data_IF_156107319880
#
_entry.id   IF_156107319880
#
_cell.length_a   1.000
_cell.length_b   1.000
_cell.length_c   1.000
_cell.angle_alpha   90.00
_cell.angle_beta   90.00
_cell.angle_gamma   90.00
#
_symmetry.space_group_name_H-M   'P 1'
#
loop_
_entity.id
_entity.type
_entity.pdbx_description
1 polymer ?
#
# COMPACT_ATOMS: atom_id res chain seq x y z
N UNK A 1 9.09 -7.93 -1.70
CA UNK A 1 9.12 -7.58 -0.26
C UNK A 1 7.69 -7.96 0.51
N UNK A 2 6.45 -7.24 -0.23
CA UNK A 2 5.73 -7.60 0.81
C UNK A 2 4.62 -8.66 -0.03
N UNK A 3 4.78 -8.91 -1.34
CA UNK A 3 3.93 -10.21 -1.58
C UNK A 3 4.87 -11.52 -1.48
N UNK A 4 6.00 -11.88 -1.40
CA UNK A 4 6.85 -12.91 -1.75
C UNK A 4 7.59 -13.36 -0.68
N UNK A 5 6.70 -14.14 0.09
CA UNK A 5 6.95 -14.77 1.63
C UNK A 5 5.78 -16.06 1.37
N UNK A 6 6.38 -17.09 2.33
CA UNK A 6 5.57 -18.43 2.24
C UNK A 6 4.00 -18.12 2.63
N UNK A 7 4.32 -16.61 3.16
CA UNK A 7 3.01 -16.47 4.18
C UNK A 7 1.71 -16.29 2.67
N UNK A 8 2.09 -15.62 1.66
CA UNK A 8 1.22 -15.86 0.49
C UNK A 8 0.78 -17.25 -0.20
N UNK A 9 1.41 -18.19 0.55
CA UNK A 9 0.95 -19.45 -0.01
C UNK A 9 -0.57 -20.21 1.66
N UNK A 10 -0.06 -19.49 2.43
CA UNK A 10 -1.05 -20.04 3.48
C UNK A 10 -2.49 -20.08 3.73
N UNK A 11 -3.08 -21.25 3.81
CA UNK A 11 -4.04 -21.29 3.90
C UNK A 11 -4.92 -20.73 5.56
N UNK A 12 -3.84 -20.15 6.53
CA UNK A 12 -4.35 -19.69 7.71
C UNK A 12 -5.06 -18.56 8.23
N UNK A 13 -6.21 -17.96 7.96
CA UNK A 13 -7.42 -16.83 8.41
C UNK A 13 -6.29 -15.93 8.80
N UNK A 14 -5.71 -16.05 9.52
CA UNK A 14 -5.10 -14.73 10.17
C UNK A 14 -3.72 -14.56 9.15
N UNK A 15 -3.11 -15.55 8.98
CA UNK A 15 -1.71 -15.43 7.74
C UNK A 15 -2.08 -14.44 6.72
N UNK A 16 -3.27 -14.85 6.29
CA UNK A 16 -4.49 -13.94 5.35
C UNK A 16 -4.11 -12.57 5.06
N UNK A 17 -5.08 -12.67 6.22
CA UNK A 17 -5.22 -11.06 6.61
C UNK A 17 -4.14 -10.61 6.71
N UNK A 18 -3.14 -10.46 7.79
CA UNK A 18 -1.76 -9.79 7.62
C UNK A 18 -1.14 -10.02 6.35
N UNK A 19 -1.27 -10.93 5.67
CA UNK A 19 -0.62 -10.64 4.08
C UNK A 19 -1.17 -9.72 3.50
N UNK A 20 -2.72 -9.88 3.20
CA UNK A 20 -3.49 -9.08 2.85
C UNK A 20 -3.34 -7.75 2.95
N UNK A 21 -3.60 -7.32 3.82
CA UNK A 21 -3.27 -6.17 4.52
C UNK A 21 -2.24 -5.44 4.17
N UNK A 22 -0.98 -6.15 4.44
CA UNK A 22 0.39 -5.34 3.67
C UNK A 22 0.53 -5.06 2.61
N UNK A 23 0.14 -6.10 1.54
CA UNK A 23 0.52 -5.59 -0.04
C UNK A 23 -0.84 -4.90 -0.38
N UNK A 24 -2.10 -4.69 -0.16
CA UNK A 24 -3.18 -4.05 -0.17
C UNK A 24 -2.25 -2.61 0.62
N UNK A 25 -1.82 -2.20 1.33
CA UNK A 25 -1.31 -0.78 1.84
C UNK A 25 -0.40 -0.51 0.98
N UNK A 26 0.23 -1.43 0.61
CA UNK A 26 1.81 -1.14 -0.51
C UNK A 26 0.69 -0.65 -1.76
N UNK A 27 0.13 -1.70 -2.27
CA UNK A 27 -0.20 -1.36 -3.75
C UNK A 27 -1.58 -0.37 -4.07
N UNK A 28 -2.10 0.21 -3.00
CA UNK A 28 -2.99 1.60 -3.03
C UNK A 28 -2.38 2.78 -2.54
N UNK A 29 -1.22 2.51 -2.08
CA UNK A 29 -0.24 3.43 -1.19
C UNK A 29 -1.11 3.90 -0.05
N UNK A 30 -1.96 3.09 0.88
CA UNK A 30 -2.80 3.59 1.97
C UNK A 30 -1.51 3.88 3.40
N UNK A 31 -1.81 4.72 4.10
CA UNK A 31 -1.87 5.04 5.55
C UNK A 31 -2.11 4.03 6.32
N UNK A 32 -1.59 3.52 7.51
CA UNK A 32 -2.48 2.73 8.42
C UNK A 32 -3.23 3.00 8.97
N UNK A 33 -3.75 3.76 9.14
CA UNK A 33 -5.28 4.20 9.26
C UNK A 33 -6.10 4.51 8.37
N UNK A 34 -5.69 4.02 7.07
CA UNK A 34 -6.76 4.03 6.64
C UNK A 34 -7.63 2.92 6.42
N UNK A 35 -6.86 1.66 6.31
CA UNK A 35 -6.91 0.34 6.47
C UNK A 35 -7.04 -0.43 7.73
N UNK A 36 -6.51 -0.23 8.97
CA UNK A 36 -6.43 0.09 10.24
C UNK A 36 -6.86 0.77 11.25
N UNK A 37 -7.69 0.87 11.64
CA UNK A 37 -7.63 2.35 12.77
C UNK A 37 -6.36 2.32 13.93
N UNK A 38 -6.59 3.75 14.13
CA UNK A 38 -5.36 3.64 15.45
C UNK A 38 -6.28 3.39 16.82
N UNK A 39 -5.36 2.75 17.95
CA UNK A 39 -6.13 2.16 19.00
C UNK A 39 -6.66 3.18 20.30
N UNK A 40 -7.70 4.04 19.58
CA UNK A 40 -8.62 5.19 20.28
C UNK A 40 -9.47 4.46 21.23
N UNK A 41 -10.39 5.46 21.96
CA UNK A 41 -11.46 5.18 22.66
C UNK A 41 -12.77 5.08 21.92
N UNK A 42 -12.82 5.83 20.81
CA UNK A 42 -13.85 5.39 19.88
C UNK A 42 -14.17 4.26 19.02
N UNK A 43 -12.77 3.33 19.17
CA UNK A 43 -12.40 2.30 18.19
C UNK A 43 -12.85 1.81 17.39
N UNK A 44 -13.21 1.02 16.46
CA UNK A 44 -13.75 0.57 15.48
C UNK A 44 -14.99 0.61 14.98
N UNK A 45 -15.17 1.09 13.73
CA UNK A 45 -16.71 1.43 13.62
C UNK A 45 -17.06 1.26 11.83
N UNK A 46 -17.84 0.32 11.33
CA UNK A 46 -18.25 0.18 10.12
C UNK A 46 -18.21 1.59 8.93
N UNK A 47 -18.92 2.96 9.63
CA UNK A 47 -18.94 3.82 8.81
C UNK A 47 -17.88 4.84 8.69
N UNK A 48 -16.83 4.30 9.29
CA UNK A 48 -15.75 5.46 9.79
C UNK A 48 -14.41 4.20 8.50
N UNK A 49 -14.60 2.93 9.13
CA UNK A 49 -13.32 2.45 8.82
C UNK A 49 -13.99 1.47 7.63
N UNK A 50 -12.60 0.75 6.69
CA UNK A 50 -13.31 -0.10 5.67
C UNK A 50 -13.79 -1.31 6.17
N UNK A 51 -14.50 -1.73 5.69
CA UNK A 51 -15.59 -3.37 6.26
C UNK A 51 -15.41 -3.94 4.52
N UNK A 52 -15.93 -5.25 4.62
CA UNK A 52 -15.90 -6.64 3.68
C UNK A 52 -16.48 -5.90 2.71
N UNK A 53 -17.78 -4.86 2.94
CA UNK A 53 -18.15 -4.51 1.84
C UNK A 53 -17.93 -3.47 0.96
N UNK A 54 -16.93 -3.03 1.20
CA UNK A 54 -15.77 -1.91 0.57
C UNK A 54 -15.22 -2.66 -0.37
N UNK A 55 -15.08 -3.80 -1.02
CA UNK A 55 -14.49 -4.56 -2.00
C UNK A 55 -15.42 -4.90 -2.68
N UNK A 56 -14.99 -4.96 -4.02
CA UNK A 56 -15.74 -5.87 -5.19
C UNK A 56 -15.11 -6.13 -6.18
N UNK A 57 -15.32 -7.06 -6.76
CA UNK A 57 -14.41 -8.07 -7.65
C UNK A 57 -15.52 -7.90 -9.11
N UNK A 58 -14.76 -7.20 -10.07
CA UNK A 58 -14.78 -6.91 -11.39
C UNK A 58 -14.45 -7.49 -12.42
N UNK A 59 -14.58 -7.64 -14.09
CA UNK A 59 -13.76 -7.64 -15.32
C UNK A 59 -13.81 -6.57 -16.01
N UNK A 60 -12.99 -6.56 -16.49
CA UNK A 60 -12.38 -6.10 -17.64
C UNK A 60 -12.02 -6.26 -18.87
N UNK A 61 -12.72 -5.71 -20.10
CA UNK A 61 -12.23 -6.42 -20.99
C UNK A 61 -11.01 -6.24 -21.86
N UNK A 62 -10.44 -4.96 -21.53
CA UNK A 62 -8.95 -4.96 -21.65
C UNK A 62 -7.84 -5.19 -20.74
N UNK A 63 -8.91 -5.22 -18.83
CA UNK A 63 -7.36 -5.31 -18.26
C UNK A 63 -7.95 -6.84 -17.11
N UNK A 64 -8.78 -7.14 -17.81
CA UNK A 64 -9.22 -8.89 -17.02
C UNK A 64 -9.62 -8.54 -15.57
N UNK A 65 -9.74 -9.31 -14.59
CA UNK A 65 -10.41 -9.29 -13.30
C UNK A 65 -9.53 -8.01 -12.70
N UNK A 66 -9.82 -7.37 -12.31
CA UNK A 66 -9.97 -6.44 -11.05
C UNK A 66 -10.67 -6.30 -9.55
N UNK A 67 -10.27 -5.70 -8.72
CA UNK A 67 -10.93 -5.36 -7.59
C UNK A 67 -10.79 -4.14 -7.57
N UNK A 68 -12.43 -3.14 -7.05
CA UNK A 68 -12.32 -2.04 -6.84
C UNK A 68 -12.38 -1.84 -4.83
N UNK A 69 -11.44 -1.18 -4.63
CA UNK A 69 -11.37 -1.00 -2.52
C UNK A 69 -11.90 0.09 -2.38
N UNK A 70 -12.68 0.17 -1.68
CA UNK A 70 -13.81 2.37 -1.40
C UNK A 70 -12.89 2.46 0.10
N UNK A 71 -11.69 3.76 0.02
CA UNK A 71 -11.14 4.01 1.16
C UNK A 71 -11.44 5.30 1.50
N UNK A 72 -11.66 5.55 2.91
CA UNK A 72 -11.76 6.98 2.67
C UNK A 72 -10.18 7.63 3.49
N UNK A 73 -9.53 8.92 2.51
CA UNK A 73 -8.71 9.51 2.88
C UNK A 73 -8.82 10.21 4.26
N UNK A 74 -7.35 9.87 4.83
CA UNK A 74 -7.67 10.33 6.61
C UNK A 74 -7.22 11.45 6.42
N UNK A 75 -6.53 12.69 5.86
CA UNK A 75 -5.85 14.28 5.72
C UNK A 75 -7.48 15.04 5.24
N UNK A 76 -7.96 14.58 4.32
CA UNK A 76 -8.95 15.47 3.63
C UNK A 76 -10.66 15.13 4.50
N UNK A 77 -10.96 14.22 4.78
CA UNK A 77 -11.99 13.28 5.06
C UNK A 77 -12.12 12.29 6.07
N UNK A 78 -11.43 12.63 7.50
CA UNK A 78 -11.14 11.89 8.31
C UNK A 78 -12.86 11.55 9.36
N UNK A 79 -13.79 12.84 8.71
CA UNK A 79 -14.64 12.86 9.27
C UNK A 79 -16.02 11.92 9.08
N UNK A 80 -16.90 11.28 10.12
CA UNK A 80 -18.39 10.60 9.40
C UNK A 80 -18.93 11.11 8.16
N UNK A 81 -18.72 10.22 7.36
CA UNK A 81 -20.10 10.97 6.34
C UNK A 81 -19.10 11.28 4.59
N UNK A 82 -18.00 11.94 5.37
CA UNK A 82 -16.87 12.11 4.18
C UNK A 82 -17.19 10.84 2.92
N UNK A 83 -16.77 11.27 1.76
CA UNK A 83 -16.85 10.49 0.46
C UNK A 83 -15.25 9.00 0.22
N UNK A 84 -15.63 8.06 0.04
CA UNK A 84 -15.05 7.19 -0.22
C UNK A 84 -14.26 7.29 -1.53
N UNK A 85 -13.18 7.24 -1.37
CA UNK A 85 -12.60 7.08 -2.63
C UNK A 85 -12.38 5.48 -3.60
N UNK A 86 -12.53 5.29 -4.96
CA UNK A 86 -12.24 3.83 -5.40
C UNK A 86 -10.65 3.83 -5.55
N UNK A 87 -10.29 2.60 -5.63
CA UNK A 87 -8.96 1.96 -5.55
C UNK A 87 -8.99 1.22 -6.31
N UNK A 88 -8.53 0.88 -7.82
CA UNK A 88 -8.45 -0.07 -8.47
C UNK A 88 -7.33 -1.15 -8.29
N UNK A 89 -7.32 -2.18 -8.24
CA UNK A 89 -6.47 -3.46 -8.22
C UNK A 89 -6.59 -4.27 -9.07
N UNK A 90 -5.58 -4.30 -10.37
CA UNK A 90 -5.97 -5.40 -11.40
C UNK A 90 -5.49 -6.55 -10.99
N UNK A 91 -5.77 -7.70 -11.76
CA UNK A 91 -5.14 -8.79 -11.24
C UNK A 91 -3.36 -9.02 -12.13
N UNK A 92 -2.44 -9.00 -11.63
CA UNK A 92 -0.97 -9.41 -12.54
C UNK A 92 -1.05 -10.80 -12.86
N UNK A 93 0.14 -11.32 -12.57
CA UNK A 93 0.26 -12.59 -12.98
C UNK A 93 -0.44 -13.93 -12.46
N UNK A 94 -1.39 -13.43 -11.54
CA UNK A 94 -2.27 -14.26 -10.80
C UNK A 94 -1.63 -15.72 -9.94
N UNK A 95 -0.30 -15.53 -9.53
CA UNK A 95 0.58 -16.48 -8.58
C UNK A 95 0.22 -16.60 -7.37
N UNK A 96 -1.10 -15.61 -6.46
CA UNK A 96 -1.33 -15.70 -5.32
C UNK A 96 -0.77 -14.80 -4.91
N UNK A 97 0.21 -13.79 -4.98
CA UNK A 97 1.06 -13.01 -3.96
C UNK A 97 0.66 -11.56 -4.42
N UNK A 98 0.21 -11.69 -5.57
CA UNK A 98 -0.42 -10.02 -5.97
C UNK A 98 -1.41 -9.55 -5.36
N UNK A 99 -1.67 -8.01 -4.99
CA UNK A 99 -2.54 -7.87 -4.29
C UNK A 99 -4.28 -7.74 -4.53
N UNK A 100 -4.81 -8.18 -5.86
CA UNK A 100 -6.03 -8.70 -6.23
C UNK A 100 -6.46 -10.14 -5.56
N UNK A 101 -4.87 -11.17 -5.92
CA UNK A 101 -5.18 -12.49 -5.48
C UNK A 101 -5.48 -12.68 -4.08
N UNK A 102 -4.36 -11.37 -3.07
CA UNK A 102 -4.27 -11.47 -2.00
C UNK A 102 -5.88 -11.14 -1.42
N UNK A 103 -6.67 -9.99 -2.01
CA UNK A 103 -8.15 -10.15 -1.50
C UNK A 103 -8.65 -10.75 -1.85
N UNK A 104 -8.81 -11.75 -3.25
CA UNK A 104 -9.42 -13.29 -3.45
C UNK A 104 -9.28 -14.06 -2.02
N UNK A 105 -8.18 -14.26 -2.08
CA UNK A 105 -7.75 -15.93 -0.98
C UNK A 105 -8.20 -14.75 0.69
N UNK A 106 -8.74 -14.04 0.90
CA UNK A 106 -8.83 -13.40 2.37
C UNK A 106 -10.83 -13.41 1.75
N UNK A 107 -11.45 -13.70 0.98
CA UNK A 107 -12.94 -13.28 1.30
C UNK A 107 -13.01 -15.34 0.75
N UNK A 108 -12.04 -16.03 0.07
CA UNK A 108 -12.33 -16.87 0.11
C UNK A 108 -11.75 -17.86 1.47
N UNK A 109 -10.80 -17.82 2.46
CA UNK A 109 -10.58 -18.68 3.53
C UNK A 109 -10.75 -17.64 4.85
N UNK A 110 -11.50 -16.24 4.40
CA UNK A 110 -11.89 -15.57 5.78
C UNK A 110 -13.31 -14.97 5.68
N UNK A 111 -14.16 -16.19 5.01
CA UNK A 111 -15.81 -15.89 4.86
C UNK A 111 -16.38 -15.16 5.29
N UNK A 112 -17.28 -14.43 5.34
CA UNK A 112 -18.55 -13.75 6.16
C UNK A 112 -19.56 -14.22 5.24
N UNK A 113 -20.92 -13.96 6.01
CA UNK A 113 -21.85 -14.22 5.38
C UNK A 113 -22.70 -12.30 4.73
N UNK A 114 -23.18 -12.78 4.09
CA UNK A 114 -23.39 -11.55 3.21
C UNK A 114 -24.37 -10.93 3.89
N UNK A 115 -25.11 -10.85 5.20
CA UNK A 115 -25.69 -9.56 6.01
C UNK A 115 -24.14 -9.43 7.00
N UNK A 116 -23.13 -9.27 6.90
CA UNK A 116 -22.17 -9.37 8.02
C UNK A 116 -21.10 -8.43 7.06
N UNK A 117 -21.64 -8.43 5.89
CA UNK A 117 -20.04 -8.03 4.83
C UNK A 117 -19.73 -6.10 5.46
N UNK A 118 -20.75 -5.46 5.62
CA UNK A 118 -20.92 -4.11 5.98
C UNK A 118 -20.46 -3.94 7.39
N UNK A 119 -20.92 -4.90 7.94
CA UNK A 119 -20.48 -4.60 9.53
C UNK A 119 -19.54 -5.81 9.88
N UNK A 120 -18.51 -6.10 8.84
CA UNK A 120 -17.36 -6.38 9.02
C UNK A 120 -15.84 -5.69 8.75
N UNK A 121 -15.00 -5.95 9.50
CA UNK A 121 -13.73 -5.15 9.52
C UNK A 121 -12.73 -6.03 7.78
N UNK A 122 -12.55 -5.36 6.95
CA UNK A 122 -11.49 -5.36 6.03
C UNK A 122 -10.82 -6.70 6.29
N UNK A 123 -9.62 -6.05 7.54
CA UNK A 123 -8.37 -6.99 8.08
C UNK A 123 -8.93 -7.46 9.03
N UNK A 124 -8.94 -8.53 9.49
CA UNK A 124 -9.29 -9.13 11.46
C UNK A 124 -8.50 -10.17 11.52
N UNK A 125 -7.94 -10.40 12.73
CA UNK A 125 -6.79 -11.55 13.53
C UNK A 125 -7.81 -11.93 14.49
N UNK A 126 -7.76 -13.48 14.04
CA UNK A 126 -8.55 -14.31 15.46
C UNK A 126 -7.39 -14.67 16.17
N UNK A 127 -8.61 -14.50 17.54
CA UNK A 127 -7.03 -14.47 18.58
C UNK A 127 -6.84 -16.12 18.79
N UNK A 128 -6.02 -15.88 19.71
CA UNK A 128 -4.59 -17.31 19.98
C UNK A 128 -5.40 -17.76 21.31
N UNK A 129 -6.43 -17.35 21.92
CA UNK A 129 -6.83 -18.43 23.15
C UNK A 129 -8.40 -18.25 22.64
N UNK A 130 -8.34 -20.04 23.16
CA UNK A 130 -10.03 -20.07 23.23
C UNK A 130 -11.29 -19.52 24.31
N UNK A 131 -10.80 -18.88 24.70
CA UNK A 131 -11.63 -18.01 25.52
C UNK A 131 -12.30 -16.86 25.12
N UNK A 132 -11.76 -16.57 23.91
CA UNK A 132 -12.32 -15.79 22.82
C UNK A 132 -12.77 -15.77 21.55
N UNK A 133 -13.39 -16.33 20.56
CA UNK A 133 -13.72 -16.83 19.68
C UNK A 133 -13.62 -15.31 18.40
N UNK A 134 -14.20 -14.58 18.93
CA UNK A 134 -14.51 -13.42 17.81
C UNK A 134 -12.96 -12.42 17.64
N UNK A 135 -13.38 -12.99 16.18
CA UNK A 135 -12.16 -12.24 15.27
C UNK A 135 -11.85 -10.16 15.76
N UNK A 136 -10.83 -9.90 15.63
CA UNK A 136 -11.04 -8.72 16.33
C UNK A 136 -10.48 -7.84 15.10
N UNK A 137 -10.42 -6.81 14.99
CA UNK A 137 -10.19 -5.54 14.07
C UNK A 137 -8.69 -5.34 13.64
N UNK A 138 -7.85 -4.89 12.28
CA UNK A 138 -6.54 -4.97 12.88
C UNK A 138 -6.02 -3.46 13.01
N UNK A 139 -5.19 -3.65 13.83
CA UNK A 139 -4.94 -2.28 14.59
C UNK A 139 -3.56 -1.28 13.55
N UNK A 140 -3.82 0.08 13.46
CA UNK A 140 -2.01 0.47 13.12
C UNK A 140 -0.96 0.10 13.94
N UNK A 141 -1.10 -0.20 15.82
CA UNK A 141 0.10 -1.14 15.85
C UNK A 141 0.32 -2.69 15.60
N UNK A 142 -0.81 -2.87 15.54
CA UNK A 142 -0.64 -4.24 14.52
C UNK A 142 -0.23 -4.26 13.69
N UNK A 143 -0.49 -3.67 12.43
CA UNK A 143 -0.12 -3.30 11.33
C UNK A 143 1.81 -3.32 11.76
N UNK A 144 1.89 -2.31 12.37
CA UNK A 144 3.80 -1.62 12.54
C UNK A 144 4.58 -2.90 13.35
N UNK A 145 3.25 -4.33 13.95
CA UNK A 145 4.11 -5.14 14.41
C UNK A 145 4.56 -6.22 13.14
N UNK A 146 3.46 -6.14 12.40
CA UNK A 146 3.89 -6.48 10.94
C UNK A 146 5.16 -6.30 10.57
N UNK A 147 5.01 -4.83 10.14
CA UNK A 147 5.75 -4.82 8.97
C UNK A 147 7.10 -4.94 9.90
N UNK A 148 7.57 -4.67 11.12
CA UNK A 148 8.86 -4.67 11.85
C UNK A 148 9.07 -6.24 12.12
N UNK A 149 7.96 -7.02 12.27
CA UNK A 149 8.38 -8.49 12.01
C UNK A 149 8.67 -9.39 10.94
N UNK A 150 8.39 -8.42 9.27
CA UNK A 150 9.00 -8.90 8.28
C UNK A 150 10.32 -8.48 7.96
N UNK A 151 10.99 -7.18 8.55
CA UNK A 151 11.92 -6.41 8.41
C UNK A 151 13.08 -7.33 9.10
N UNK A 152 12.82 -7.66 10.16
CA UNK A 152 13.72 -8.67 11.35
C UNK A 152 13.73 -9.73 10.55
N UNK A 153 13.04 -10.59 9.89
CA UNK A 153 13.21 -11.92 9.23
C UNK A 153 14.29 -11.57 7.69
N UNK A 154 14.28 -10.30 7.42
CA UNK A 154 15.17 -10.71 6.03
C UNK A 154 16.32 -9.38 6.56
N UNK A 155 16.12 -8.76 7.33
CA UNK A 155 17.47 -8.08 7.68
C UNK A 155 18.04 -8.03 9.25
N UNK A 156 17.36 -8.46 10.10
CA UNK A 156 17.79 -9.10 11.59
C UNK A 156 17.14 -7.79 12.41
N UNK A 157 17.85 -7.40 13.91
CA UNK A 157 16.88 -6.90 14.15
C UNK A 157 16.68 -5.89 15.00
N UNK A 158 18.10 -5.44 14.64
CA UNK A 158 18.61 -3.84 14.57
C UNK A 158 17.35 -3.03 13.15
N UNK A 159 17.53 -3.61 12.30
CA UNK A 159 16.61 -2.66 11.03
C UNK A 159 15.26 -2.57 11.69
N UNK A 160 14.65 -3.04 12.53
CA UNK A 160 13.16 -2.80 12.82
C UNK A 160 12.83 -1.19 13.55
N UNK A 161 13.63 -1.01 13.93
CA UNK A 161 13.34 0.37 14.61
C UNK A 161 13.02 1.52 13.35
N UNK A 162 13.55 1.65 11.96
CA UNK A 162 13.23 2.19 11.17
C UNK A 162 11.90 1.79 10.28
N UNK A 163 10.94 0.86 10.64
CA UNK A 163 9.89 0.35 10.09
C UNK A 163 8.49 0.66 10.71
N UNK A 164 7.51 1.09 9.75
CA UNK A 164 6.19 1.07 10.47
C UNK A 164 5.28 0.91 9.74
N UNK A 165 4.07 0.93 9.83
CA UNK A 165 2.97 1.34 9.07
C UNK A 165 2.48 1.87 7.93
N UNK A 166 4.00 3.25 8.10
CA UNK A 166 3.82 3.95 7.14
C UNK A 166 4.66 3.01 5.53
N UNK A 167 5.71 2.44 6.19
CA UNK A 167 6.85 2.05 5.37
C UNK A 167 5.91 1.00 4.10
N UNK A 168 4.92 0.67 4.16
CA UNK A 168 4.35 0.12 2.81
C UNK A 168 3.68 0.83 1.86
N UNK A 169 3.06 2.55 2.39
CA UNK A 169 2.89 3.59 1.50
C UNK A 169 4.19 4.53 0.81
N UNK A 170 5.55 4.43 1.66
CA UNK A 170 6.68 4.74 1.35
C UNK A 170 7.68 3.95 0.28
N UNK A 171 7.02 2.47 0.70
CA UNK A 171 7.73 1.37 -0.43
C UNK A 171 6.92 1.38 -2.24
N UNK A 172 5.63 1.68 -1.80
CA UNK A 172 4.22 1.31 -2.77
C UNK A 172 4.92 2.80 -3.48
N UNK A 173 4.96 3.98 -3.09
CA UNK A 173 5.27 5.09 -3.71
C UNK A 173 6.55 5.37 -4.34
N UNK A 174 7.34 4.45 -3.99
CA UNK A 174 8.82 4.21 -4.29
C UNK A 174 8.49 3.52 -5.86
N UNK A 175 8.02 2.46 -5.26
CA UNK A 175 7.87 1.43 -6.37
C UNK A 175 7.10 1.89 -7.60
N UNK A 176 6.24 2.90 -7.53
CA UNK A 176 5.22 3.14 -8.85
C UNK A 176 5.86 4.36 -9.32
N UNK A 177 6.94 4.97 -8.48
CA UNK A 177 7.71 5.94 -9.01
C UNK A 177 8.74 5.66 -9.90
N UNK A 178 9.39 4.17 -9.79
CA UNK A 178 10.28 3.83 -10.35
C UNK A 178 9.71 2.66 -11.60
N UNK A 179 8.42 2.62 -11.86
CA UNK A 179 7.48 1.89 -12.85
C UNK A 179 7.93 2.67 -14.21
N UNK A 180 7.61 2.14 -15.34
CA UNK A 180 8.01 3.12 -16.41
C UNK A 180 6.48 3.69 -16.89
N UNK A 181 6.30 4.83 -17.20
CA UNK A 181 5.30 5.60 -17.90
C UNK A 181 4.33 6.41 -16.39
N UNK A 182 5.21 6.05 -15.11
CA UNK A 182 4.19 6.29 -13.91
C UNK A 182 4.82 7.87 -14.15
N UNK A 183 3.66 9.16 -13.90
CA UNK A 183 3.52 10.32 -14.11
C UNK A 183 3.62 10.91 -12.52
N UNK A 184 4.35 12.06 -11.89
CA UNK A 184 4.08 12.62 -10.85
C UNK A 184 2.68 12.63 -10.76
N UNK A 185 1.03 13.33 -11.58
CA UNK A 185 0.27 13.34 -11.61
C UNK A 185 -0.46 11.50 -10.99
N UNK A 186 -0.10 10.86 -11.25
CA UNK A 186 -0.34 9.71 -11.51
C UNK A 186 0.22 9.10 -9.99
N UNK A 187 0.97 9.08 -9.95
CA UNK A 187 1.11 8.83 -8.46
C UNK A 187 0.95 9.77 -7.16
N UNK A 188 0.48 11.30 -7.16
CA UNK A 188 -0.32 11.75 -6.76
C UNK A 188 -1.69 11.27 -6.46
N UNK A 189 -2.40 11.32 -8.01
CA UNK A 189 -3.99 10.89 -7.54
C UNK A 189 -3.86 9.29 -6.82
N UNK A 190 -3.00 8.53 -6.72
CA UNK A 190 -3.05 7.08 -6.51
C UNK A 190 -2.77 7.23 -4.95
N UNK A 191 -1.66 8.21 -4.79
CA UNK A 191 -1.13 8.49 -3.32
C UNK A 191 -2.61 9.27 -2.55
N UNK A 192 -3.07 10.05 -3.45
CA UNK A 192 -3.99 10.93 -2.69
C UNK A 192 -3.58 11.94 -1.77
N UNK A 193 -2.94 12.66 -2.74
CA UNK A 193 -1.76 14.06 -2.14
C UNK A 193 -2.72 15.05 -2.61
N UNK A 194 -2.91 16.17 -1.44
CA UNK A 194 -3.32 17.23 -1.99
C UNK A 194 -2.44 17.84 -2.65
N UNK A 195 -0.81 17.89 -2.65
CA UNK A 195 -0.40 18.63 -2.93
C UNK A 195 1.12 17.57 -3.50
N UNK A 196 2.05 18.63 -3.61
CA UNK A 196 3.72 18.04 -4.39
C UNK A 196 3.95 17.04 -3.34
N UNK A 197 3.50 16.76 -2.21
CA UNK A 197 3.85 15.80 -0.86
C UNK A 197 4.42 14.78 -1.48
N UNK A 198 3.81 14.33 -3.11
CA UNK A 198 4.28 13.28 -3.63
C UNK A 198 5.88 13.06 -3.96
N UNK A 199 6.27 13.50 -3.42
CA UNK A 199 8.29 14.39 -3.95
C UNK A 199 9.14 13.59 -2.41
N UNK A 200 7.86 13.59 -1.24
CA UNK A 200 8.55 13.22 0.18
C UNK A 200 8.09 11.76 0.18
N UNK A 201 7.49 10.90 -0.54
CA UNK A 201 7.12 9.74 -0.38
C UNK A 201 7.91 8.76 -1.71
N UNK A 202 8.12 9.38 -2.71
CA UNK A 202 9.13 8.61 -3.68
C UNK A 202 10.52 8.72 -3.14
N UNK A 203 11.32 7.71 -2.59
CA UNK A 203 12.88 7.44 -2.12
C UNK A 203 13.31 7.40 -3.44
N UNK A 204 14.62 7.97 -3.67
CA UNK A 204 15.39 7.46 -5.41
C UNK A 204 15.98 5.90 -5.05
N UNK A 205 15.47 5.51 -5.90
CA UNK A 205 15.76 3.82 -6.21
C UNK A 205 17.56 3.65 -6.25
N UNK A 206 18.29 3.12 -6.25
CA UNK A 206 19.41 3.13 -6.86
C UNK A 206 19.24 2.45 -8.53
N UNK A 207 18.37 2.05 -8.68
CA UNK A 207 18.17 1.72 -10.04
C UNK A 207 18.15 3.54 -11.06
N UNK A 208 17.38 3.68 -10.18
CA UNK A 208 16.96 5.43 -10.54
C UNK A 208 17.57 6.45 -10.86
N UNK A 209 19.16 6.39 -9.77
CA UNK A 209 20.25 6.81 -9.76
C UNK A 209 21.16 6.26 -10.71
N UNK A 210 21.49 5.09 -11.40
CA UNK A 210 22.27 4.07 -12.49
C UNK A 210 22.03 4.84 -13.76
N UNK A 211 20.79 4.98 -13.87
CA UNK A 211 20.06 5.26 -15.16
C UNK A 211 19.63 6.55 -14.88
N UNK A 212 20.00 7.73 -14.22
CA UNK A 212 20.01 9.19 -14.19
C UNK A 212 21.86 9.44 -14.59
N UNK A 213 22.26 9.08 -13.95
CA UNK A 213 23.50 8.74 -14.16
C UNK A 213 23.89 8.22 -15.60
N UNK A 214 23.85 7.09 -16.13
CA UNK A 214 23.48 6.66 -17.51
C UNK A 214 23.28 8.05 -18.80
N UNK A 215 21.96 8.76 -18.39
CA UNK A 215 21.50 9.35 -18.80
C UNK A 215 22.37 10.62 -19.14
N UNK A 216 22.83 10.92 -17.94
CA UNK A 216 24.02 12.39 -18.03
C UNK A 216 25.03 12.26 -18.82
N UNK A 217 25.75 10.94 -18.95
CA UNK A 217 26.52 10.46 -20.36
C UNK A 217 26.23 10.55 -21.38
N UNK A 218 25.20 9.91 -21.49
CA UNK A 218 24.57 9.01 -23.21
C UNK A 218 23.87 10.32 -24.02
N UNK A 219 23.48 11.38 -23.05
CA UNK A 219 22.56 12.65 -23.06
C UNK A 219 23.35 13.41 -23.80
N UNK A 220 24.88 13.82 -23.22
CA UNK A 220 25.36 15.04 -24.13
C UNK A 220 26.82 14.53 -23.30
N UNK A 221 27.61 13.49 -23.24
CA UNK A 221 29.16 13.55 -22.89
C UNK A 221 29.31 14.43 -21.59
N UNK A 222 28.53 14.90 -20.55
CA UNK A 222 28.31 16.50 -19.52
C UNK A 222 29.36 17.50 -20.43
N UNK A 223 28.77 18.23 -20.74
CA UNK A 223 29.28 19.56 -21.23
C UNK A 223 28.21 20.13 -20.62
N UNK A 224 28.30 21.99 -20.26
CA UNK A 224 27.25 22.65 -19.78
C UNK A 224 27.46 24.06 -20.62
N UNK A 225 26.84 24.92 -20.36
CA UNK A 225 26.90 26.05 -21.85
C UNK A 225 27.87 27.02 -20.83
N UNK A 226 28.37 27.34 -20.12
CA UNK A 226 29.87 27.79 -20.04
C UNK A 226 30.59 27.56 -20.03
N UNK A 227 30.56 25.71 -20.22
CA UNK A 227 32.03 24.68 -20.22
C UNK A 227 32.11 25.43 -22.22
N UNK A 228 31.25 25.47 -23.05
CA UNK A 228 30.93 25.55 -24.18
C UNK A 228 31.34 27.03 -24.61
N UNK A 229 31.09 28.04 -23.79
CA UNK A 229 30.85 29.32 -24.26
C UNK A 229 31.70 30.44 -23.04
N UNK A 230 32.93 30.56 -23.55
CA UNK A 230 33.48 31.94 -22.81
C UNK A 230 32.82 33.08 -21.98
N UNK A 231 32.53 33.26 -20.71
CA UNK A 231 31.57 34.36 -20.44
C UNK A 231 29.98 34.47 -20.75
N UNK A 232 29.77 33.33 -20.89
CA UNK A 232 28.32 32.76 -20.33
C UNK A 232 28.16 32.49 -18.98
N UNK A 233 26.93 33.35 -18.76
CA UNK A 233 26.39 33.54 -17.23
C UNK A 233 25.25 33.17 -17.18
N UNK A 234 24.31 31.94 -17.02
CA UNK A 234 22.79 31.79 -17.06
C UNK A 234 22.31 32.55 -15.69
N UNK A 235 21.34 33.53 -16.56
CA UNK A 235 20.67 34.54 -15.60
C UNK A 235 19.84 33.94 -14.85
N UNK A 236 19.28 34.33 -13.50
CA UNK A 236 18.50 34.01 -12.68
C UNK A 236 17.16 33.48 -13.55
#
# INVERSE_FOLDING_TARGET
MWSDVPAARSTHPNEVNNQALLVVAWHVLARGGELAPEVTAAGWSPELHPTRGDVEFHRSKTHGPYAVLWLRPLKKHSKLGATKVPQYIVQHDGRGDDAYMMLRRLFDLDAVPEEQVKTTPLFRRRPKSRKSSAPVHMTVPMMRALVRSRMKALMGETAMQHWGAHSCRIGGATDLSASPGASPLLLQARGRWASDVAKIYNRQTRQALLEASSMMYGAGKGRDLEELIPDFVQPA
#
